data_IF_385672276688
#
_entry.id   IF_385672276688
#
_cell.length_a   1.000
_cell.length_b   1.000
_cell.length_c   1.000
_cell.angle_alpha   90.00
_cell.angle_beta   90.00
_cell.angle_gamma   90.00
#
_symmetry.space_group_name_H-M   'P 1'
#
loop_
_entity.id
_entity.type
_entity.pdbx_description
1 polymer ?
#
# COMPACT_ATOMS: atom_id res chain seq x y z
N UNK A 1 22.65 9.99 -2.21
CA UNK A 1 21.47 9.38 -2.19
C UNK A 1 20.53 9.11 -3.98
N UNK A 2 19.78 8.19 -4.00
CA UNK A 2 19.30 7.76 -5.10
C UNK A 2 18.17 8.73 -4.91
N UNK A 3 17.25 9.22 -4.07
CA UNK A 3 16.04 10.09 -4.37
C UNK A 3 14.99 9.25 -3.97
N UNK A 4 13.68 10.26 -3.94
CA UNK A 4 12.56 9.22 -3.34
C UNK A 4 11.78 8.41 -4.44
N UNK A 5 11.05 7.26 -4.25
CA UNK A 5 10.19 6.61 -5.21
C UNK A 5 8.78 7.45 -5.07
N UNK A 6 8.53 7.40 -6.48
CA UNK A 6 6.89 8.18 -6.29
C UNK A 6 6.00 7.50 -5.82
N UNK A 7 5.14 8.49 -4.89
CA UNK A 7 4.02 7.97 -4.47
C UNK A 7 2.84 8.97 -4.60
N UNK A 8 1.61 8.34 -4.39
CA UNK A 8 0.37 9.25 -4.12
C UNK A 8 0.09 8.69 -2.53
N UNK A 9 0.19 9.95 -1.87
CA UNK A 9 -0.68 9.89 -0.28
C UNK A 9 -2.15 10.69 -0.49
N UNK A 10 -2.81 9.66 0.84
CA UNK A 10 -4.46 10.12 0.76
C UNK A 10 -4.62 10.94 2.75
N UNK A 11 -5.30 11.62 2.50
CA UNK A 11 -5.54 12.75 3.32
C UNK A 11 -6.87 12.41 3.79
N UNK A 12 -7.53 11.82 5.00
CA UNK A 12 -8.65 11.98 5.06
C UNK A 12 -9.43 12.23 6.43
N UNK A 13 -10.63 13.44 5.64
CA UNK A 13 -11.26 14.11 6.89
C UNK A 13 -12.65 13.76 7.92
N UNK A 14 -11.82 13.48 9.06
CA UNK A 14 -13.10 12.70 9.95
C UNK A 14 -14.34 13.41 10.03
N UNK A 15 -15.02 12.65 9.74
CA UNK A 15 -16.81 13.51 10.14
C UNK A 15 -17.36 12.58 10.82
N UNK A 16 -18.50 12.68 11.97
CA UNK A 16 -19.54 12.00 12.34
C UNK A 16 -20.78 12.10 12.59
N UNK A 17 -21.69 11.77 11.39
CA UNK A 17 -23.18 11.38 11.57
C UNK A 17 -24.13 11.26 12.37
N UNK A 18 -25.11 11.61 12.65
CA UNK A 18 -26.40 10.75 13.93
C UNK A 18 -27.13 10.26 12.47
N UNK A 19 -27.16 8.60 12.55
CA UNK A 19 -27.58 8.07 11.33
C UNK A 19 -26.96 7.41 10.16
N UNK A 20 -27.29 7.72 9.00
CA UNK A 20 -26.92 6.53 7.90
C UNK A 20 -26.82 8.11 6.54
N UNK A 21 -25.80 8.21 6.66
CA UNK A 21 -24.95 9.19 5.84
C UNK A 21 -24.97 9.24 4.36
N UNK A 22 -24.95 8.28 4.09
CA UNK A 22 -24.37 7.70 2.31
C UNK A 22 -25.43 6.45 2.01
N UNK A 23 -25.57 5.09 3.15
CA UNK A 23 -26.38 4.06 2.65
C UNK A 23 -25.42 3.25 2.23
N UNK A 24 -24.08 3.28 1.79
CA UNK A 24 -23.36 2.23 1.52
C UNK A 24 -22.07 2.25 1.99
N UNK A 25 -20.91 1.55 1.92
CA UNK A 25 -19.86 1.61 2.78
C UNK A 25 -18.78 2.11 1.98
N UNK A 26 -18.68 2.44 0.49
CA UNK A 26 -17.99 3.29 -0.15
C UNK A 26 -18.71 3.99 -1.54
N UNK A 27 -18.40 5.57 -1.65
CA UNK A 27 -19.17 6.49 -2.62
C UNK A 27 -18.31 7.11 -3.02
N UNK A 28 -18.41 7.04 -4.93
CA UNK A 28 -16.73 7.25 -5.29
C UNK A 28 -17.51 8.50 -5.92
N UNK A 29 -16.69 9.72 -6.10
CA UNK A 29 -16.90 11.24 -7.03
C UNK A 29 -15.96 10.82 -8.23
N UNK A 30 -17.29 10.80 -9.25
CA UNK A 30 -16.05 10.78 -10.94
C UNK A 30 -15.90 12.42 -11.01
N UNK A 31 -16.42 13.47 -10.77
CA UNK A 31 -16.45 14.81 -10.63
C UNK A 31 -15.06 15.66 -10.76
N UNK A 32 -14.46 16.38 -11.47
CA UNK A 32 -13.10 16.95 -10.87
C UNK A 32 -13.63 18.22 -10.28
N UNK A 33 -14.58 18.70 -10.47
CA UNK A 33 -15.40 19.71 -9.06
C UNK A 33 -15.20 19.38 -7.59
N UNK A 34 -15.90 18.36 -7.68
CA UNK A 34 -15.90 17.54 -6.27
C UNK A 34 -14.30 17.49 -5.74
N UNK A 35 -13.35 18.20 -4.23
CA UNK A 35 -12.32 18.02 -4.35
C UNK A 35 -11.50 16.57 -3.60
N UNK A 36 -12.79 15.50 -3.06
CA UNK A 36 -12.70 14.48 -2.76
C UNK A 36 -13.03 13.67 -3.63
N UNK A 37 -11.88 11.88 -3.35
CA UNK A 37 -12.03 11.08 -4.81
C UNK A 37 -13.32 9.86 -3.51
N UNK A 38 -13.67 9.57 -2.56
CA UNK A 38 -14.87 9.64 -2.16
C UNK A 38 -14.90 9.39 -0.82
N UNK A 39 -16.29 9.39 -0.23
CA UNK A 39 -16.53 8.84 0.84
C UNK A 39 -16.84 7.48 1.27
N UNK A 40 -16.00 7.42 2.35
CA UNK A 40 -16.26 6.21 3.36
C UNK A 40 -17.38 5.86 4.64
N UNK A 41 -18.47 5.32 4.83
CA UNK A 41 -18.83 5.17 5.71
C UNK A 41 -19.01 3.83 6.79
N UNK A 42 -17.79 3.98 7.50
CA UNK A 42 -17.40 2.95 8.16
C UNK A 42 -18.19 1.50 8.70
N UNK A 43 -19.11 2.27 9.19
CA UNK A 43 -19.99 1.35 9.77
C UNK A 43 -20.71 0.19 8.66
N UNK A 44 -20.78 0.54 7.61
CA UNK A 44 -21.55 -0.53 6.37
C UNK A 44 -20.46 -1.56 6.30
N UNK A 45 -19.22 -1.60 6.34
CA UNK A 45 -18.21 -2.66 6.86
C UNK A 45 -18.73 -3.60 7.45
N UNK A 46 -19.34 -3.58 8.70
CA UNK A 46 -19.73 -4.57 9.39
C UNK A 46 -21.17 -4.58 9.74
N UNK A 47 -21.92 -5.06 8.36
CA UNK A 47 -23.66 -5.06 8.19
C UNK A 47 -23.86 -5.97 9.51
N UNK A 48 -23.10 -6.67 10.14
CA UNK A 48 -23.90 -7.46 11.04
C UNK A 48 -23.83 -6.46 12.86
N UNK A 49 -23.55 -5.80 12.67
CA UNK A 49 -23.70 -4.87 13.91
C UNK A 49 -24.47 -3.65 13.58
N UNK A 50 -25.33 -2.91 14.49
CA UNK A 50 -26.01 -1.86 14.21
C UNK A 50 -25.67 -0.71 15.43
N UNK A 51 -25.20 0.92 14.72
CA UNK A 51 -24.75 1.79 15.17
C UNK A 51 -25.84 2.58 15.01
N UNK A 52 -26.56 3.76 15.92
CA UNK A 52 -26.80 4.66 15.58
C UNK A 52 -25.95 5.72 14.87
N UNK A 53 -25.12 5.80 15.46
CA UNK A 53 -24.30 6.88 14.79
C UNK A 53 -23.09 6.95 14.02
N UNK A 54 -22.79 7.29 12.75
CA UNK A 54 -21.66 7.10 12.01
C UNK A 54 -20.50 7.80 11.68
N UNK A 55 -19.51 7.32 11.48
CA UNK A 55 -17.95 7.50 11.08
C UNK A 55 -17.74 7.69 10.02
N UNK A 56 -17.64 8.75 8.92
CA UNK A 56 -17.31 8.91 7.75
C UNK A 56 -15.84 9.49 6.69
N UNK A 57 -15.71 9.12 6.49
CA UNK A 57 -14.34 9.82 5.94
C UNK A 57 -14.53 10.86 4.38
N UNK A 58 -13.90 11.60 4.28
CA UNK A 58 -13.91 12.23 3.05
C UNK A 58 -12.64 11.43 2.89
N UNK A 59 -11.89 11.63 1.70
CA UNK A 59 -10.91 10.35 1.39
C UNK A 59 -10.07 11.74 0.23
N UNK A 60 -9.09 12.42 0.57
CA UNK A 60 -8.52 13.10 -0.58
C UNK A 60 -6.81 12.54 -1.30
N UNK A 61 -6.76 12.76 -2.37
CA UNK A 61 -5.84 12.40 -2.97
C UNK A 61 -4.19 13.26 -3.77
N UNK A 62 -3.35 13.27 -3.19
CA UNK A 62 -2.16 14.05 -4.00
C UNK A 62 -1.12 13.45 -3.73
N UNK A 63 0.22 13.88 -4.33
CA UNK A 63 1.35 13.64 -4.34
C UNK A 63 1.90 13.20 -2.84
N UNK A 64 2.44 12.72 -2.83
CA UNK A 64 3.41 12.17 -1.21
C UNK A 64 4.34 13.16 -1.06
N UNK A 65 4.60 14.16 -0.28
CA UNK A 65 5.56 14.67 0.04
C UNK A 65 6.80 14.04 1.34
N UNK A 66 7.77 14.49 1.71
CA UNK A 66 8.76 14.01 2.20
C UNK A 66 8.24 13.17 3.91
N UNK A 67 7.54 13.41 4.15
CA UNK A 67 6.80 13.51 5.73
C UNK A 67 5.60 12.62 5.33
N UNK A 68 4.87 12.04 4.30
CA UNK A 68 3.56 11.58 3.92
C UNK A 68 3.61 10.28 4.25
N UNK A 69 2.85 9.75 4.38
CA UNK A 69 2.75 8.35 4.46
C UNK A 69 2.32 7.75 2.93
N UNK A 70 3.49 6.49 2.17
CA UNK A 70 3.36 6.49 0.96
C UNK A 70 1.92 5.17 0.92
N UNK A 71 0.94 5.55 -0.42
CA UNK A 71 -0.21 4.85 0.11
C UNK A 71 0.24 4.54 -1.65
N UNK A 72 -0.51 4.60 -2.78
CA UNK A 72 0.11 4.11 -4.15
C UNK A 72 0.99 4.72 -4.76
N UNK A 73 1.88 3.50 -4.95
CA UNK A 73 3.30 3.98 -6.05
C UNK A 73 3.27 4.35 -7.21
N UNK A 74 3.63 5.23 -7.76
CA UNK A 74 3.50 5.76 -8.81
C UNK A 74 3.59 5.18 -10.25
N UNK A 75 4.92 4.20 -10.13
CA UNK A 75 5.35 3.09 -11.64
C UNK A 75 5.29 3.72 -12.40
N UNK A 76 5.73 5.20 -13.02
CA UNK A 76 6.03 5.53 -14.45
C UNK A 76 7.56 5.48 -14.85
N UNK A 77 7.69 5.86 -16.01
CA UNK A 77 9.05 5.56 -16.18
C UNK A 77 10.06 5.58 -15.86
N UNK A 78 10.29 7.09 -15.24
CA UNK A 78 11.16 7.40 -14.28
C UNK A 78 11.19 6.38 -13.04
N UNK A 79 10.58 6.44 -12.87
CA UNK A 79 10.19 5.34 -10.96
C UNK A 79 10.73 3.96 -11.72
N UNK A 80 10.70 3.49 -12.39
CA UNK A 80 11.34 2.43 -12.51
C UNK A 80 12.90 2.37 -13.28
N UNK A 81 13.28 3.46 -13.47
CA UNK A 81 15.02 3.52 -13.64
C UNK A 81 15.18 3.60 -12.11
N UNK A 82 14.97 4.66 -11.45
CA UNK A 82 14.80 4.98 -9.99
C UNK A 82 14.93 3.30 -9.16
N UNK A 83 14.07 2.58 -9.58
CA UNK A 83 13.46 1.25 -8.94
C UNK A 83 14.71 0.59 -9.21
N UNK A 84 15.22 0.22 -10.45
CA UNK A 84 16.31 -0.44 -10.88
C UNK A 84 17.63 -0.05 -10.10
N UNK A 85 17.99 1.05 -9.64
CA UNK A 85 18.96 1.30 -8.95
C UNK A 85 19.19 0.86 -7.98
N UNK A 86 17.76 0.73 -6.99
CA UNK A 86 17.66 0.55 -5.75
C UNK A 86 17.56 -0.64 -5.60
N UNK A 87 17.03 -1.54 -6.77
CA UNK A 87 17.14 -3.44 -6.65
C UNK A 87 18.78 -3.89 -7.25
N UNK A 88 19.35 -3.22 -7.52
CA UNK A 88 20.90 -3.38 -7.53
C UNK A 88 21.66 -2.97 -6.43
N UNK A 89 21.50 -1.93 -5.59
CA UNK A 89 21.90 -2.04 -4.38
C UNK A 89 21.27 -2.97 -3.40
N UNK A 90 20.35 -2.88 -3.24
CA UNK A 90 19.47 -4.19 -2.45
C UNK A 90 20.13 -5.15 -2.56
N UNK A 91 20.28 -6.21 -4.00
CA UNK A 91 21.08 -7.16 -4.13
C UNK A 91 22.29 -7.01 -3.63
N UNK A 92 23.11 -6.25 -3.35
CA UNK A 92 24.57 -5.95 -2.87
C UNK A 92 24.32 -5.89 -1.04
N UNK A 93 23.17 -6.16 -0.61
CA UNK A 93 22.74 -5.96 0.73
C UNK A 93 22.91 -7.38 1.26
N UNK A 94 23.69 -7.80 2.15
CA UNK A 94 23.67 -9.05 2.99
C UNK A 94 22.91 -8.97 3.84
N UNK A 95 22.04 -10.65 4.61
CA UNK A 95 21.76 -10.57 5.51
C UNK A 95 20.23 -9.53 5.75
N UNK A 96 19.64 -9.48 4.37
CA UNK A 96 18.28 -9.11 4.55
C UNK A 96 17.38 -9.23 3.10
N UNK A 97 16.12 -9.47 3.16
CA UNK A 97 15.36 -9.72 2.31
C UNK A 97 14.03 -8.42 2.07
N UNK A 98 13.99 -7.87 1.27
CA UNK A 98 12.62 -6.94 1.27
C UNK A 98 11.86 -7.34 0.44
N UNK A 99 10.41 -7.29 1.26
CA UNK A 99 9.30 -7.82 1.21
C UNK A 99 8.09 -6.88 0.83
N UNK A 100 6.88 -7.61 0.88
CA UNK A 100 5.35 -6.34 0.77
C UNK A 100 5.35 -5.36 -0.10
N UNK A 101 4.40 -4.59 0.26
CA UNK A 101 4.02 -3.24 -0.91
C UNK A 101 4.94 -2.24 -0.78
N UNK A 102 5.87 -1.98 0.23
CA UNK A 102 7.45 -0.71 0.53
C UNK A 102 8.26 -1.14 -0.03
N UNK A 103 8.83 -2.45 0.28
CA UNK A 103 9.99 -2.80 0.18
C UNK A 103 9.98 -3.65 -1.17
N UNK A 104 9.33 -3.85 -1.97
CA UNK A 104 9.16 -4.52 -3.28
C UNK A 104 8.53 -3.13 -4.40
N UNK A 105 8.11 -2.03 -4.00
CA UNK A 105 7.44 -0.40 -4.61
C UNK A 105 6.42 -1.12 -5.41
N UNK A 106 5.25 -2.45 -4.90
CA UNK A 106 4.27 -2.72 -5.57
C UNK A 106 3.06 -2.19 -4.92
N UNK A 107 1.67 -2.29 -5.30
CA UNK A 107 0.37 -2.03 -4.73
C UNK A 107 0.28 -3.94 -4.85
N UNK A 108 -0.04 -4.36 -3.64
CA UNK A 108 -0.61 -5.49 -3.39
C UNK A 108 -1.93 -5.30 -2.52
N UNK A 109 -2.84 -6.29 -2.40
CA UNK A 109 -4.09 -6.45 -1.87
C UNK A 109 -3.61 -7.49 -0.71
N UNK A 110 -4.28 -7.38 0.22
CA UNK A 110 -3.83 -8.49 1.76
C UNK A 110 -3.70 -9.74 1.60
N UNK A 111 -4.68 -10.14 0.61
CA UNK A 111 -4.23 -11.79 0.30
C UNK A 111 -3.27 -11.75 -0.24
N UNK A 112 -2.66 -11.58 -1.18
CA UNK A 112 -0.98 -11.52 -2.10
C UNK A 112 -0.68 -11.36 -1.05
N UNK A 113 -0.54 -10.00 -0.26
CA UNK A 113 1.05 -9.95 0.73
C UNK A 113 0.88 -11.04 1.46
N UNK A 114 -0.16 -11.64 2.20
CA UNK A 114 -0.27 -12.78 2.63
C UNK A 114 0.53 -14.35 2.47
N UNK A 115 0.48 -14.65 0.93
CA UNK A 115 0.95 -15.44 0.03
C UNK A 115 2.36 -15.33 0.01
N UNK A 116 2.73 -14.31 -0.81
CA UNK A 116 3.94 -13.79 -0.56
C UNK A 116 4.67 -13.90 0.63
N UNK A 117 4.80 -13.27 1.90
CA UNK A 117 4.50 -13.81 2.91
C UNK A 117 5.46 -15.11 3.24
N UNK A 118 4.47 -16.09 3.17
CA UNK A 118 4.01 -17.68 3.23
C UNK A 118 5.26 -17.86 2.58
N UNK A 119 5.44 -17.76 1.20
CA UNK A 119 6.36 -17.97 0.11
C UNK A 119 8.17 -17.21 0.08
N UNK A 120 7.94 -16.69 0.80
CA UNK A 120 8.97 -15.77 1.56
C UNK A 120 10.00 -16.55 2.71
N UNK A 121 8.75 -17.17 3.75
CA UNK A 121 9.08 -17.89 4.69
C UNK A 121 9.98 -19.31 3.86
N UNK A 122 9.21 -20.00 3.31
CA UNK A 122 9.70 -21.40 2.99
C UNK A 122 10.70 -21.02 2.03
N UNK A 123 10.43 -19.84 1.18
CA UNK A 123 12.05 -19.88 0.57
C UNK A 123 12.98 -19.53 1.60
N UNK A 124 12.73 -18.80 2.17
CA UNK A 124 14.07 -18.58 3.36
C UNK A 124 14.81 -19.90 3.83
N UNK A 125 13.78 -20.98 4.49
CA UNK A 125 13.89 -21.79 5.03
C UNK A 125 14.62 -23.00 4.54
N UNK A 126 14.20 -23.01 3.37
CA UNK A 126 14.63 -23.57 1.87
C UNK A 126 16.25 -23.23 1.76
N UNK A 127 16.80 -22.14 1.57
CA UNK A 127 18.02 -21.60 1.62
C UNK A 127 18.87 -22.28 3.14
N UNK A 128 18.20 -21.69 3.87
CA UNK A 128 18.88 -22.09 5.34
C UNK A 128 19.52 -23.63 5.73
N UNK A 129 18.62 -24.56 4.88
CA UNK A 129 18.45 -25.98 5.13
C UNK A 129 19.68 -26.17 4.15
N UNK A 130 19.68 -25.60 3.22
CA UNK A 130 21.00 -25.84 2.17
C UNK A 130 22.05 -25.16 1.85
N UNK A 131 22.33 -24.30 3.32
CA UNK A 131 23.72 -23.85 3.55
C UNK A 131 23.70 -22.59 2.14
N UNK A 132 22.78 -21.81 1.67
CA UNK A 132 22.76 -21.25 0.19
C UNK A 132 22.75 -19.80 0.78
N UNK A 133 23.52 -19.07 0.01
CA UNK A 133 22.73 -17.98 0.01
C UNK A 133 21.32 -17.22 -0.11
N UNK A 134 20.37 -16.88 0.89
CA UNK A 134 19.54 -16.02 1.12
C UNK A 134 19.30 -15.27 0.00
N UNK A 135 18.77 -14.64 -1.10
CA UNK A 135 18.43 -13.87 -2.01
C UNK A 135 17.69 -12.63 -1.39
N UNK A 136 18.31 -11.46 -1.58
CA UNK A 136 17.59 -10.28 -1.69
C UNK A 136 16.11 -9.82 -1.62
N UNK A 137 15.52 -10.48 -2.57
CA UNK A 137 13.87 -10.51 -3.00
C UNK A 137 13.84 -12.45 -3.37
N UNK A 138 12.50 -12.66 -3.20
CA UNK A 138 11.87 -13.72 -3.26
C UNK A 138 10.69 -13.67 -4.36
N UNK A 139 10.63 -12.17 -4.35
CA UNK A 139 9.47 -12.10 -5.36
C UNK A 139 10.35 -11.06 -6.91
N UNK A 140 9.96 -11.07 -7.85
CA UNK A 140 10.11 -9.90 -8.91
C UNK A 140 9.71 -8.76 -8.78
N UNK A 141 10.68 -7.86 -8.84
CA UNK A 141 10.42 -6.38 -8.42
C UNK A 141 10.37 -5.64 -9.61
N UNK A 142 11.21 -6.12 -10.59
CA UNK A 142 11.62 -4.83 -11.67
C UNK A 142 10.71 -6.08 -13.87
#
# INVERSE_FOLDING_TARGET
ELGRLGYRTLDFERFAYDGDYQGCAVMNYGEVDVPYTRITEHKHFSPWESHEGSICYREFSRAAEPDDIPYYPIRQVKEKTLLAEYVALAGKTAGVSFVGRLGTYRYLDMDVTIREALDTAAGFLAHVDKDEAVPAFFQAVV
#
